data_IF_194847231218
#
_entry.id   IF_194847231218
#
_cell.length_a   1.000
_cell.length_b   1.000
_cell.length_c   1.000
_cell.angle_alpha   90.00
_cell.angle_beta   90.00
_cell.angle_gamma   90.00
#
_symmetry.space_group_name_H-M   'P 1'
#
loop_
_entity.id
_entity.type
_entity.pdbx_description
1 polymer ?
#
# COMPACT_ATOMS: atom_id res chain seq x y z
N UNK A 1 5.28 8.17 12.87
CA UNK A 1 5.62 6.65 12.70
C UNK A 1 6.88 7.14 12.73
N UNK A 2 7.30 6.19 14.36
CA UNK A 2 8.80 6.66 14.29
C UNK A 2 9.80 4.54 14.16
N UNK A 3 8.70 3.97 13.97
CA UNK A 3 9.47 2.45 13.90
C UNK A 3 10.11 2.32 12.20
N UNK A 4 9.19 3.03 10.90
CA UNK A 4 9.22 2.88 9.72
C UNK A 4 8.35 3.58 9.12
N UNK A 5 9.50 4.91 8.98
CA UNK A 5 9.16 6.43 8.65
C UNK A 5 8.92 6.34 7.10
N UNK A 6 7.43 7.00 6.49
CA UNK A 6 7.09 7.27 5.43
C UNK A 6 8.63 7.52 4.16
N UNK A 7 9.41 8.68 5.14
CA UNK A 7 9.79 9.32 3.81
C UNK A 7 11.12 8.42 4.10
N UNK A 8 11.24 7.47 4.54
CA UNK A 8 12.52 6.34 5.08
C UNK A 8 13.50 6.89 5.50
N UNK A 9 14.12 6.20 6.24
CA UNK A 9 15.30 6.98 6.99
C UNK A 9 16.80 5.99 6.60
N UNK A 10 17.78 6.90 5.61
CA UNK A 10 18.22 6.55 4.82
C UNK A 10 19.55 5.76 5.88
N UNK A 11 19.83 6.57 7.38
CA UNK A 11 21.13 6.06 8.13
C UNK A 11 20.67 4.75 8.40
N UNK A 12 19.37 4.02 8.36
CA UNK A 12 18.98 2.71 8.35
C UNK A 12 19.25 1.56 7.28
N UNK A 13 19.47 2.59 5.95
CA UNK A 13 19.45 1.88 5.18
C UNK A 13 17.54 2.00 3.83
N UNK A 14 16.68 2.65 5.25
CA UNK A 14 15.60 2.41 4.63
C UNK A 14 15.19 3.94 3.64
N UNK A 15 15.05 3.31 2.61
CA UNK A 15 14.48 4.16 1.28
C UNK A 15 13.31 4.67 1.77
N UNK A 16 12.98 5.86 0.86
CA UNK A 16 11.41 6.36 0.88
C UNK A 16 10.29 5.29 0.62
N UNK A 17 9.39 5.30 1.35
CA UNK A 17 8.50 4.03 0.79
C UNK A 17 7.59 4.07 -1.00
N UNK A 18 7.69 5.79 -1.11
CA UNK A 18 7.75 5.71 -2.64
C UNK A 18 8.48 5.35 -3.95
N UNK A 19 9.32 5.57 -3.46
CA UNK A 19 11.16 5.06 -4.04
C UNK A 19 10.80 3.55 -3.99
N UNK A 20 10.68 3.08 -3.27
CA UNK A 20 10.44 1.49 -2.77
C UNK A 20 9.50 0.75 -3.61
N UNK A 21 8.35 1.66 -3.64
CA UNK A 21 7.15 0.96 -4.51
C UNK A 21 7.44 1.44 -6.15
N UNK A 22 8.41 1.73 -6.54
CA UNK A 22 8.13 2.54 -7.50
C UNK A 22 9.66 1.35 -8.18
N UNK A 23 10.27 0.91 -7.49
CA UNK A 23 11.35 -0.28 -8.16
C UNK A 23 10.85 -1.17 -7.83
N UNK A 24 9.36 -1.51 -7.03
CA UNK A 24 8.74 -2.72 -6.92
C UNK A 24 7.65 -2.73 -8.11
N UNK A 25 7.22 -2.03 -8.29
CA UNK A 25 6.68 -1.88 -9.43
C UNK A 25 7.21 -1.62 -10.70
N UNK A 26 8.76 -1.40 -11.09
CA UNK A 26 9.61 -1.69 -12.71
C UNK A 26 9.93 -3.12 -12.28
N UNK A 27 10.38 -4.10 -10.83
CA UNK A 27 10.70 -5.34 -11.24
C UNK A 27 9.26 -5.84 -11.23
N UNK A 28 8.05 -5.75 -11.41
CA UNK A 28 6.69 -6.69 -11.12
C UNK A 28 6.52 -6.43 -12.96
N UNK A 29 7.24 -5.39 -13.85
CA UNK A 29 7.07 -5.16 -15.44
C UNK A 29 5.98 -3.85 -15.23
N UNK A 30 5.60 -3.50 -14.38
CA UNK A 30 4.49 -2.34 -14.71
C UNK A 30 4.84 -1.46 -15.48
N UNK A 31 3.74 -1.19 -16.30
CA UNK A 31 3.51 0.51 -16.85
C UNK A 31 4.63 1.43 -16.00
N UNK A 32 5.36 2.24 -16.97
CA UNK A 32 5.83 3.51 -15.72
C UNK A 32 5.09 4.27 -15.22
N UNK A 33 5.31 4.68 -14.59
CA UNK A 33 4.10 6.04 -13.54
C UNK A 33 3.24 4.91 -12.61
N UNK A 34 2.53 5.85 -11.44
CA UNK A 34 1.28 5.71 -11.02
C UNK A 34 0.26 6.93 -10.69
N UNK A 35 -0.87 5.83 -10.89
CA UNK A 35 -1.79 6.73 -10.55
C UNK A 35 -2.78 7.13 -9.27
N UNK A 36 -2.43 8.02 -8.65
CA UNK A 36 -2.98 8.31 -7.31
C UNK A 36 -4.46 8.79 -7.08
N UNK A 37 -5.13 8.19 -6.37
CA UNK A 37 -6.83 8.69 -6.11
C UNK A 37 -6.87 8.95 -4.58
N UNK A 38 -7.52 10.10 -4.44
CA UNK A 38 -7.96 10.74 -2.89
C UNK A 38 -9.14 9.77 -2.66
N UNK A 39 -9.65 8.89 -1.88
CA UNK A 39 -10.32 8.35 -1.29
C UNK A 39 -11.31 9.00 -0.05
N UNK A 40 -10.94 9.84 0.78
CA UNK A 40 -10.71 10.97 1.55
C UNK A 40 -10.64 10.42 2.79
N UNK A 41 -10.80 10.61 3.73
CA UNK A 41 -10.38 10.66 5.25
C UNK A 41 -8.80 10.20 5.20
N UNK A 42 -7.68 11.19 4.99
CA UNK A 42 -6.54 10.90 4.52
C UNK A 42 -6.01 9.84 3.83
N UNK A 43 -6.59 9.11 2.93
CA UNK A 43 -6.71 8.13 2.54
C UNK A 43 -5.89 7.67 0.65
N UNK A 44 -4.81 7.86 0.21
CA UNK A 44 -4.73 8.48 -0.85
C UNK A 44 -4.01 6.69 -1.60
N UNK A 45 -4.53 6.28 -2.31
CA UNK A 45 -4.50 5.11 -2.93
C UNK A 45 -3.69 5.52 -4.62
N UNK A 46 -2.37 4.82 -5.00
CA UNK A 46 -1.36 4.71 -5.61
C UNK A 46 -1.28 3.54 -6.77
N UNK A 47 -1.82 3.77 -7.57
CA UNK A 47 -1.56 2.39 -8.17
C UNK A 47 -1.14 2.41 -10.03
N UNK A 48 -0.11 1.00 -9.67
CA UNK A 48 0.35 0.80 -11.15
C UNK A 48 -0.10 -0.61 -12.04
N UNK A 49 -0.18 0.00 -13.09
CA UNK A 49 -0.85 -0.97 -13.86
C UNK A 49 0.13 -1.70 -14.76
N UNK A 50 -0.12 -2.74 -15.56
CA UNK A 50 0.36 -3.72 -16.91
C UNK A 50 1.19 -4.37 -16.56
N UNK A 51 1.46 -4.57 -14.60
CA UNK A 51 2.47 -5.69 -14.67
C UNK A 51 2.47 -6.86 -14.96
N UNK A 52 3.88 -7.19 -15.79
CA UNK A 52 3.54 -8.48 -16.87
C UNK A 52 2.57 -8.75 -17.41
N UNK A 53 1.65 -7.64 -17.92
CA UNK A 53 0.29 -8.03 -19.28
C UNK A 53 -0.37 -7.87 -18.30
N UNK A 54 -0.71 -8.67 -16.79
CA UNK A 54 -2.36 -8.60 -16.21
C UNK A 54 -2.29 -8.06 -14.89
N UNK A 55 -1.39 -7.75 -14.42
CA UNK A 55 -1.19 -7.23 -12.85
C UNK A 55 -1.57 -6.21 -12.49
N UNK A 56 -1.49 -5.98 -11.56
CA UNK A 56 -1.28 -4.39 -10.61
C UNK A 56 -0.62 -4.56 -9.39
N UNK A 57 -0.14 -2.83 -8.89
CA UNK A 57 0.51 -3.24 -7.53
C UNK A 57 0.06 -2.00 -7.26
N UNK A 58 -1.01 -2.22 -6.19
CA UNK A 58 -1.82 -1.05 -5.40
C UNK A 58 -1.24 -0.42 -4.26
N UNK A 59 -0.94 0.65 -3.78
CA UNK A 59 -0.44 1.26 -2.47
C UNK A 59 -1.43 1.59 -1.80
N UNK A 60 -2.18 1.51 -0.66
CA UNK A 60 -3.26 2.25 0.18
C UNK A 60 -1.91 3.02 1.30
N UNK A 61 -1.77 4.40 1.13
CA UNK A 61 -1.26 5.08 2.57
C UNK A 61 -2.49 5.97 2.64
N UNK A 62 -2.39 5.74 4.63
CA UNK A 62 -3.47 6.03 5.21
C UNK A 62 -2.45 7.34 6.61
N UNK A 63 -2.81 8.50 6.25
CA UNK A 63 -2.12 9.25 7.08
C UNK A 63 -2.57 9.41 8.36
N UNK A 64 -3.57 9.04 8.67
CA UNK A 64 -3.52 8.95 10.32
C UNK A 64 -3.32 7.61 11.18
N UNK A 65 -2.74 6.75 10.20
CA UNK A 65 -2.23 5.29 10.72
C UNK A 65 -0.65 5.11 10.47
N UNK A 66 -0.41 4.92 12.26
CA UNK A 66 1.26 4.47 11.94
C UNK A 66 1.59 3.23 11.55
N UNK A 67 2.36 2.42 12.27
CA UNK A 67 2.64 1.17 12.45
C UNK A 67 1.52 0.32 13.13
N UNK A 68 0.51 0.36 12.36
CA UNK A 68 -0.64 -0.20 12.85
C UNK A 68 -1.57 -1.27 11.41
N UNK A 69 -2.05 -2.36 11.62
CA UNK A 69 -2.88 -2.63 10.72
C UNK A 69 -4.08 -2.22 10.77
N UNK A 70 -4.75 -2.04 9.50
CA UNK A 70 -5.86 -0.94 9.14
C UNK A 70 -7.08 -1.85 9.58
N UNK A 71 -7.65 -1.83 10.32
CA UNK A 71 -8.56 -2.39 10.67
C UNK A 71 -10.04 -1.31 11.55
N UNK A 72 -10.98 -1.18 11.19
CA UNK A 72 -12.15 -0.79 11.26
C UNK A 72 -12.52 -1.14 12.95
N UNK A 73 -11.99 -1.93 13.28
CA UNK A 73 -12.59 -2.49 14.86
C UNK A 73 -11.05 -2.70 15.70
N UNK A 74 -10.99 -2.08 16.57
CA UNK A 74 -9.81 -2.97 17.46
C UNK A 74 -8.95 -3.77 17.27
N UNK A 75 -7.92 -3.95 17.47
CA UNK A 75 -7.25 -4.59 17.44
C UNK A 75 -5.74 -4.97 17.33
N UNK A 76 -4.93 -5.91 17.88
CA UNK A 76 -3.79 -6.17 18.73
C UNK A 76 -2.90 -5.36 19.22
N UNK A 77 -2.93 -4.24 18.03
CA UNK A 77 -1.74 -3.60 18.04
C UNK A 77 -1.94 -2.06 18.54
N UNK A 78 -3.64 -1.88 18.22
CA UNK A 78 -4.16 -0.79 18.53
C UNK A 78 -5.93 -0.73 18.92
N UNK A 79 -6.09 0.08 20.23
CA UNK A 79 -7.62 0.06 20.28
C UNK A 79 -8.55 1.06 19.68
N UNK A 80 -7.41 2.28 18.64
CA UNK A 80 -8.23 3.12 18.12
C UNK A 80 -8.46 2.78 16.84
N UNK A 81 -10.13 2.59 15.99
CA UNK A 81 -10.18 1.98 14.86
C UNK A 81 -9.56 2.89 13.53
N UNK A 82 -9.06 2.52 12.61
CA UNK A 82 -8.47 3.27 11.13
C UNK A 82 -9.33 3.00 10.84
N UNK A 83 -9.69 4.13 9.63
CA UNK A 83 -10.70 4.56 8.58
C UNK A 83 -11.33 3.70 7.50
N UNK A 84 -10.33 2.66 7.46
CA UNK A 84 -10.84 1.68 6.44
C UNK A 84 -10.03 0.09 7.14
N UNK A 85 -10.64 -0.74 6.44
CA UNK A 85 -9.93 -2.03 6.74
C UNK A 85 -9.57 -2.89 5.72
N UNK A 86 -8.20 -3.07 5.83
CA UNK A 86 -7.26 -3.82 4.73
C UNK A 86 -7.75 -5.14 4.04
N UNK A 87 -8.27 -6.05 5.32
CA UNK A 87 -8.56 -7.27 5.31
C UNK A 87 -9.98 -7.13 3.86
N UNK A 88 -10.65 -7.04 3.93
CA UNK A 88 -11.52 -6.97 2.56
C UNK A 88 -10.86 -6.23 1.31
N UNK A 89 -9.71 -5.42 1.08
CA UNK A 89 -9.21 -4.96 -0.03
C UNK A 89 -8.64 -6.18 -0.39
N UNK A 90 -7.69 -6.46 0.92
CA UNK A 90 -6.39 -7.57 -0.18
C UNK A 90 -7.22 -8.50 -0.70
N UNK A 91 -8.27 -9.57 0.26
CA UNK A 91 -8.87 -10.60 -0.36
C UNK A 91 -9.55 -10.25 -1.52
N UNK A 92 -10.40 -8.94 -1.98
CA UNK A 92 -10.35 -8.71 -3.34
C UNK A 92 -9.66 -8.32 -4.43
N UNK A 93 -8.72 -7.69 -3.97
CA UNK A 93 -7.50 -7.93 -4.69
C UNK A 93 -7.10 -9.57 -5.25
N UNK A 94 -6.85 -10.20 -4.42
CA UNK A 94 -6.52 -11.56 -4.66
C UNK A 94 -7.59 -12.48 -5.31
N UNK A 95 -8.86 -12.24 -5.55
CA UNK A 95 -10.42 -12.70 -5.85
C UNK A 95 -9.90 -12.25 -7.52
N UNK A 96 -9.77 -11.29 -8.03
CA UNK A 96 -9.70 -10.92 -9.35
C UNK A 96 -8.67 -10.25 -9.72
N UNK A 97 -7.12 -11.36 -9.16
CA UNK A 97 -6.02 -11.38 -9.96
C UNK A 97 -5.36 -12.76 -9.51
N UNK A 98 -6.40 -13.36 -9.90
CA UNK A 98 -6.08 -15.15 -9.58
C UNK A 98 -4.13 -15.36 -10.31
N UNK A 99 -3.35 -15.87 -9.92
CA UNK A 99 -2.37 -16.69 -9.80
C UNK A 99 -3.06 -17.60 -11.08
N UNK A 100 -2.51 -17.47 -12.33
CA UNK A 100 -2.04 -18.30 -13.50
C UNK A 100 -1.83 -19.76 -12.87
N UNK A 101 -2.30 -20.62 -13.14
CA UNK A 101 -2.22 -22.56 -13.05
C UNK A 101 -0.96 -22.43 -14.20
#
# INVERSE_FOLDING_TARGET
>A
DTTIPYGGEPAKGLPALPDWLAERAALAGCAPGARDRDEGDGVTVRTWHGCDGRGALVHYRIASLAHDWPSTTPNPDSETPAVMDATPVIERFMRTHPLGG
#
